data_IF_560653325185
#
_entry.id   IF_560653325185
#
_cell.length_a   1.000
_cell.length_b   1.000
_cell.length_c   1.000
_cell.angle_alpha   90.00
_cell.angle_beta   90.00
_cell.angle_gamma   90.00
#
_symmetry.space_group_name_H-M   'P 1'
#
loop_
_entity.id
_entity.type
_entity.pdbx_description
1 polymer ?
#
# COMPACT_ATOMS: atom_id res chain seq x y z
N UNK A 1 -20.20 70.44 -11.12
CA UNK A 1 -20.51 69.41 -10.55
C UNK A 1 -20.51 68.03 -10.17
N UNK A 2 -21.16 67.35 -11.68
CA UNK A 2 -21.46 66.16 -12.06
C UNK A 2 -20.29 65.16 -12.69
N UNK A 3 -19.13 65.89 -13.18
CA UNK A 3 -18.32 65.13 -13.08
C UNK A 3 -17.53 63.90 -12.27
N UNK A 4 -17.23 64.67 -11.25
CA UNK A 4 -17.04 64.72 -9.53
C UNK A 4 -17.45 62.78 -9.43
N UNK A 5 -18.50 63.02 -9.06
CA UNK A 5 -19.55 61.87 -8.87
C UNK A 5 -19.18 60.49 -9.34
N UNK A 6 -19.14 60.93 -10.53
CA UNK A 6 -19.12 59.82 -11.57
C UNK A 6 -17.78 59.04 -11.66
N UNK A 7 -16.75 59.61 -11.31
CA UNK A 7 -15.40 58.96 -10.66
C UNK A 7 -15.58 58.66 -9.58
N UNK A 8 -16.05 58.60 -8.45
CA UNK A 8 -16.22 58.08 -7.27
C UNK A 8 -17.34 56.83 -7.41
N UNK A 9 -17.89 57.27 -8.36
CA UNK A 9 -18.80 55.61 -8.47
C UNK A 9 -18.04 54.46 -9.00
N UNK A 10 -17.53 54.65 -9.99
CA UNK A 10 -16.06 53.97 -11.11
C UNK A 10 -15.53 53.37 -10.11
N UNK A 11 -14.73 53.72 -9.24
CA UNK A 11 -13.81 53.55 -8.30
C UNK A 11 -14.44 53.05 -7.32
N UNK A 12 -15.53 53.03 -6.67
CA UNK A 12 -16.39 52.04 -5.51
C UNK A 12 -16.49 51.11 -6.40
N UNK A 13 -17.01 50.69 -7.30
CA UNK A 13 -17.44 49.42 -7.89
C UNK A 13 -16.15 48.91 -8.24
N UNK A 14 -15.02 49.32 -9.00
CA UNK A 14 -13.61 48.76 -8.98
C UNK A 14 -13.14 48.34 -7.92
N UNK A 15 -13.06 48.47 -6.65
CA UNK A 15 -12.98 48.59 -5.02
C UNK A 15 -13.81 47.19 -5.09
N UNK A 16 -14.69 47.44 -5.03
CA UNK A 16 -16.10 45.68 -4.67
C UNK A 16 -15.39 44.96 -5.64
N UNK A 17 -15.07 44.87 -6.75
CA UNK A 17 -14.33 43.77 -7.48
C UNK A 17 -13.32 43.02 -7.23
N UNK A 18 -12.32 44.16 -6.10
CA UNK A 18 -11.13 43.79 -5.86
C UNK A 18 -11.22 42.69 -4.94
N UNK A 19 -12.24 43.08 -3.75
CA UNK A 19 -12.40 41.75 -2.58
C UNK A 19 -13.22 41.18 -2.53
N UNK A 20 -13.45 40.62 -4.38
CA UNK A 20 -13.92 39.15 -4.77
C UNK A 20 -12.97 37.93 -5.55
N UNK A 21 -11.70 38.18 -4.63
CA UNK A 21 -10.92 37.58 -4.83
C UNK A 21 -10.24 36.57 -3.55
N UNK A 22 -11.19 35.01 -4.00
CA UNK A 22 -10.19 34.10 -2.23
C UNK A 22 -11.38 33.90 -1.25
N UNK A 23 -11.68 33.36 -1.35
CA UNK A 23 -12.58 32.55 -1.00
C UNK A 23 -12.69 31.01 -1.95
N UNK A 24 -11.36 30.89 -1.86
CA UNK A 24 -11.58 29.30 -2.17
C UNK A 24 -11.10 28.14 -0.83
N UNK A 25 -12.35 27.85 -0.54
CA UNK A 25 -12.59 26.92 0.61
C UNK A 25 -10.95 26.15 0.13
N UNK A 26 -9.87 26.44 0.70
CA UNK A 26 -8.79 25.02 0.86
C UNK A 26 -9.32 24.30 1.58
N UNK A 27 -10.42 23.80 1.36
CA UNK A 27 -10.32 22.18 2.51
C UNK A 27 -9.26 21.39 2.64
N UNK A 28 -8.76 21.40 3.34
CA UNK A 28 -7.61 20.59 3.97
C UNK A 28 -7.62 19.74 3.32
N UNK A 29 -5.99 19.75 2.09
CA UNK A 29 -6.57 18.15 1.04
C UNK A 29 -5.79 17.27 2.17
N UNK A 30 -6.80 16.65 2.09
CA UNK A 30 -7.10 15.05 2.67
C UNK A 30 -5.33 14.52 2.23
N UNK A 31 -4.49 14.20 2.85
CA UNK A 31 -3.56 13.70 2.65
C UNK A 31 -3.53 12.01 2.94
N UNK A 32 -4.19 11.47 3.25
CA UNK A 32 -4.99 10.21 3.37
C UNK A 32 -3.75 9.11 2.69
N UNK A 33 -3.26 9.09 1.85
CA UNK A 33 -2.38 8.10 0.98
C UNK A 33 -1.20 8.97 1.90
N UNK A 34 -0.80 10.11 1.98
CA UNK A 34 0.58 10.65 2.51
C UNK A 34 0.94 9.32 4.23
N UNK A 35 -0.33 9.91 4.80
CA UNK A 35 -0.43 9.62 6.19
C UNK A 35 0.00 7.61 6.70
N UNK A 36 -1.40 7.09 5.62
CA UNK A 36 -1.08 6.03 5.17
C UNK A 36 0.50 5.56 4.70
N UNK A 37 0.95 5.66 4.13
CA UNK A 37 2.29 5.55 3.09
C UNK A 37 3.59 5.64 4.21
N UNK A 38 3.45 6.62 4.94
CA UNK A 38 4.40 6.78 6.12
C UNK A 38 5.12 6.32 6.86
N UNK A 39 4.83 4.47 7.13
CA UNK A 39 4.49 3.57 7.65
C UNK A 39 5.50 2.59 6.81
N UNK A 40 5.26 3.40 5.43
CA UNK A 40 6.49 1.84 4.69
C UNK A 40 7.47 1.89 4.48
N UNK A 41 8.16 0.78 4.29
CA UNK A 41 9.74 1.11 3.70
C UNK A 41 9.91 1.79 2.43
N UNK A 42 8.89 1.50 1.56
CA UNK A 42 8.99 1.86 -0.22
C UNK A 42 7.87 2.86 -0.26
N UNK A 43 8.26 4.36 0.14
CA UNK A 43 6.92 5.00 0.32
C UNK A 43 6.64 5.62 -1.07
N UNK A 44 7.25 5.69 -1.51
CA UNK A 44 7.35 6.38 -3.13
C UNK A 44 6.64 5.11 -4.08
N UNK A 45 6.65 4.01 -3.70
CA UNK A 45 5.92 2.80 -4.52
C UNK A 45 4.39 3.05 -3.80
N UNK A 46 4.68 2.83 -2.76
CA UNK A 46 3.54 3.05 -1.94
C UNK A 46 2.78 4.07 -2.05
N UNK A 47 2.82 5.36 -2.24
CA UNK A 47 1.94 6.11 -3.17
C UNK A 47 1.98 6.87 -4.23
N UNK A 48 2.67 5.98 -5.03
CA UNK A 48 1.87 5.56 -6.74
C UNK A 48 1.04 4.95 -6.85
N UNK A 49 1.23 3.42 -6.14
CA UNK A 49 0.51 2.09 -6.21
C UNK A 49 -0.86 2.44 -5.57
N UNK A 50 -0.86 3.28 -4.47
CA UNK A 50 -2.16 3.66 -3.53
C UNK A 50 -2.57 4.83 -3.46
N UNK A 51 -2.54 5.73 -4.74
CA UNK A 51 -2.85 7.13 -4.34
C UNK A 51 -4.66 6.86 -4.69
N UNK A 52 -5.07 6.22 -5.86
CA UNK A 52 -6.28 6.25 -6.41
C UNK A 52 -7.33 5.56 -5.21
N UNK A 53 -7.00 4.84 -4.62
CA UNK A 53 -7.48 4.18 -2.79
C UNK A 53 -7.70 5.23 -2.17
N UNK A 54 -7.07 6.52 -1.88
CA UNK A 54 -6.93 7.57 -0.89
C UNK A 54 -8.69 8.09 -0.24
N UNK A 55 -9.22 8.52 -1.35
CA UNK A 55 -11.03 8.93 -1.20
C UNK A 55 -11.88 7.75 -0.57
N UNK A 56 -11.58 6.72 -0.71
CA UNK A 56 -12.11 5.67 -0.25
C UNK A 56 -11.72 4.94 0.80
N UNK A 57 -10.49 4.92 1.21
CA UNK A 57 -9.73 4.49 2.15
C UNK A 57 -9.83 5.65 3.62
N UNK A 58 -9.80 7.11 3.50
CA UNK A 58 -9.38 7.87 4.38
C UNK A 58 -8.61 7.73 5.40
N UNK A 59 -9.11 7.89 6.12
CA UNK A 59 -8.43 7.71 7.78
C UNK A 59 -8.05 6.04 8.17
N UNK A 60 -9.02 4.75 7.19
CA UNK A 60 -9.23 3.95 7.93
C UNK A 60 -7.93 2.35 7.38
N UNK A 61 -7.16 1.92 8.39
CA UNK A 61 -6.42 1.45 8.37
C UNK A 61 -6.65 0.17 8.05
N UNK A 62 -8.08 -0.34 8.43
CA UNK A 62 -8.40 -2.03 7.89
C UNK A 62 -8.62 -1.50 6.31
N UNK A 63 -9.04 -0.50 5.66
CA UNK A 63 -9.09 -0.13 4.11
C UNK A 63 -8.19 0.51 3.74
N UNK A 64 -6.87 0.40 4.13
CA UNK A 64 -5.14 0.92 3.80
C UNK A 64 -4.69 -0.84 3.53
N UNK A 65 -5.02 -1.38 4.35
CA UNK A 65 -4.80 -2.91 4.50
C UNK A 65 -5.02 -3.79 3.44
N UNK A 66 -6.62 -3.33 3.42
CA UNK A 66 -7.04 -4.60 2.24
C UNK A 66 -6.47 -3.77 0.90
N UNK A 67 -6.25 -2.21 0.63
CA UNK A 67 -6.39 -1.85 -0.74
C UNK A 67 -4.54 -2.46 -1.18
N UNK A 68 -3.65 -2.00 0.03
CA UNK A 68 -2.06 -3.11 -0.22
C UNK A 68 -2.28 -4.25 -0.54
N UNK A 69 -3.05 -4.89 -0.01
CA UNK A 69 -2.82 -6.80 -0.16
C UNK A 69 -3.70 -7.10 -1.46
N UNK A 70 -4.64 -6.06 -2.07
CA UNK A 70 -5.05 -6.01 -2.90
C UNK A 70 -3.89 -5.51 -4.64
N UNK A 71 -3.43 -4.63 -4.40
CA UNK A 71 -2.36 -4.75 -5.36
C UNK A 71 -1.15 -5.44 -5.36
N UNK A 72 -0.82 -5.84 -4.30
CA UNK A 72 0.04 -6.95 -3.91
C UNK A 72 -0.31 -8.32 -4.56
N UNK A 73 -1.65 -8.50 -4.80
CA UNK A 73 -2.02 -10.30 -5.36
C UNK A 73 -2.24 -9.54 -6.67
N UNK A 74 -2.27 -8.54 -7.19
CA UNK A 74 -2.28 -7.98 -8.57
C UNK A 74 -0.87 -7.95 -9.02
N UNK A 75 0.08 -7.39 -8.58
CA UNK A 75 1.65 -7.53 -8.96
C UNK A 75 2.27 -8.78 -9.10
N UNK A 76 2.11 -9.78 -7.93
CA UNK A 76 2.55 -11.03 -7.82
C UNK A 76 2.05 -12.00 -8.58
N UNK A 77 0.40 -11.76 -9.13
CA UNK A 77 0.20 -12.94 -10.05
C UNK A 77 -0.07 -11.87 -11.04
N UNK A 78 0.65 -11.26 -11.81
CA UNK A 78 1.08 -10.33 -12.79
C UNK A 78 3.06 -11.00 -13.20
N UNK A 79 3.39 -10.83 -12.46
CA UNK A 79 4.80 -11.27 -12.11
C UNK A 79 4.73 -12.56 -12.22
N UNK A 80 3.89 -13.78 -11.95
CA UNK A 80 3.42 -15.17 -12.02
C UNK A 80 3.73 -15.37 -12.99
N UNK A 81 2.75 -14.90 -13.94
CA UNK A 81 2.57 -14.46 -15.66
C UNK A 81 3.35 -14.37 -16.02
N UNK A 82 4.19 -13.55 -16.34
CA UNK A 82 5.45 -13.65 -17.08
C UNK A 82 6.84 -14.09 -16.60
N UNK A 83 6.64 -14.76 -15.57
CA UNK A 83 7.80 -15.91 -15.39
C UNK A 83 7.36 -17.05 -15.80
N UNK A 84 6.06 -17.53 -15.66
CA UNK A 84 5.03 -18.56 -16.54
C UNK A 84 5.57 -18.35 -18.32
N UNK A 85 5.45 -17.13 -18.68
CA UNK A 85 5.51 -16.72 -19.73
C UNK A 85 7.03 -16.75 -20.51
N UNK A 86 8.01 -16.62 -19.57
CA UNK A 86 9.45 -16.91 -19.47
C UNK A 86 10.03 -18.26 -20.12
N UNK A 87 9.43 -19.07 -19.59
CA UNK A 87 9.19 -20.69 -19.78
C UNK A 87 8.81 -21.03 -20.13
N UNK A 88 7.22 -20.79 -21.21
CA UNK A 88 7.03 -21.20 -22.46
C UNK A 88 8.01 -20.85 -23.57
N UNK A 89 8.43 -19.31 -23.57
CA UNK A 89 9.25 -19.30 -24.50
C UNK A 89 10.44 -19.75 -24.40
N UNK A 90 10.81 -20.51 -23.47
CA UNK A 90 12.49 -20.85 -23.52
C UNK A 90 13.07 -20.15 -23.24
N UNK A 91 12.98 -18.99 -22.63
CA UNK A 91 13.51 -17.41 -22.95
C UNK A 91 15.10 -18.05 -21.87
N UNK A 92 15.23 -18.94 -20.84
CA UNK A 92 16.60 -19.32 -20.12
C UNK A 92 16.60 -20.59 -20.53
N UNK A 93 17.94 -20.86 -20.27
CA UNK A 93 18.68 -22.48 -20.52
C UNK A 93 19.10 -22.73 -19.29
N UNK A 94 19.68 -24.21 -18.84
CA UNK A 94 20.88 -24.24 -18.24
C UNK A 94 20.10 -24.42 -16.53
N UNK A 95 20.87 -24.12 -15.82
CA UNK A 95 20.91 -23.59 -14.24
C UNK A 95 19.70 -22.48 -14.39
N UNK A 96 19.47 -21.26 -15.22
CA UNK A 96 18.14 -20.13 -15.13
C UNK A 96 17.09 -20.99 -15.32
N UNK A 97 16.79 -22.05 -16.28
CA UNK A 97 15.59 -22.55 -16.46
C UNK A 97 15.21 -24.00 -15.29
N UNK A 98 15.92 -24.27 -14.68
CA UNK A 98 15.22 -24.93 -12.86
C UNK A 98 15.25 -23.83 -12.32
N UNK A 99 16.15 -22.73 -12.09
CA UNK A 99 15.71 -21.53 -10.97
C UNK A 99 14.39 -20.85 -11.48
N UNK A 100 14.07 -20.71 -12.57
CA UNK A 100 12.80 -20.06 -13.33
C UNK A 100 11.64 -21.43 -12.93
N UNK A 101 12.06 -22.52 -13.13
CA UNK A 101 10.65 -23.33 -12.67
C UNK A 101 10.56 -22.89 -10.72
N UNK A 102 11.68 -23.01 -10.23
CA UNK A 102 11.50 -22.36 -8.59
C UNK A 102 10.75 -21.36 -8.92
N UNK A 103 11.12 -20.71 -8.88
CA UNK A 103 10.53 -19.27 -8.99
C UNK A 103 9.16 -19.52 -9.38
N UNK A 104 8.52 -19.77 -10.23
CA UNK A 104 7.30 -20.19 -10.65
C UNK A 104 6.24 -20.72 -9.24
N UNK A 105 7.24 -21.48 -9.11
CA UNK A 105 6.40 -22.38 -7.40
C UNK A 105 6.11 -21.64 -6.42
N UNK A 106 7.47 -20.91 -5.85
CA UNK A 106 7.46 -19.82 -4.90
C UNK A 106 6.24 -18.68 -5.32
N UNK A 107 5.97 -18.24 -6.08
CA UNK A 107 5.25 -17.37 -6.57
C UNK A 107 4.13 -18.09 -6.95
N UNK A 108 3.50 -18.99 -6.91
CA UNK A 108 1.96 -20.02 -6.85
C UNK A 108 1.89 -20.10 -5.22
N UNK A 109 2.53 -20.15 -4.17
CA UNK A 109 2.65 -20.66 -2.53
C UNK A 109 2.45 -18.72 -1.76
N UNK A 110 3.09 -17.73 -2.75
CA UNK A 110 3.16 -16.39 -2.11
C UNK A 110 1.36 -16.30 -2.77
N UNK A 111 0.90 -16.57 -4.22
CA UNK A 111 -0.10 -16.66 -4.44
C UNK A 111 -1.37 -16.98 -3.11
N UNK A 112 -0.90 -18.11 -2.67
CA UNK A 112 -2.12 -18.56 -2.12
C UNK A 112 -2.26 -18.10 -0.37
N UNK A 113 -0.84 -17.80 -0.45
CA UNK A 113 -0.98 -16.74 0.99
C UNK A 113 -1.22 -15.67 1.10
N UNK A 114 -1.15 -14.64 0.20
CA UNK A 114 -1.56 -13.53 0.12
C UNK A 114 -3.78 -13.83 -0.11
N UNK A 115 -3.86 -14.55 -0.93
CA UNK A 115 -5.41 -14.60 -1.36
C UNK A 115 -5.76 -15.05 0.88
N UNK A 116 -5.46 -16.20 1.20
CA UNK A 116 -5.53 -16.89 2.31
C UNK A 116 -5.63 -15.32 3.37
N UNK A 117 -4.64 -13.98 2.99
CA UNK A 117 -4.52 -13.37 3.77
C UNK A 117 -5.96 -12.28 3.69
N UNK A 118 -5.67 -11.86 2.36
CA UNK A 118 -6.93 -11.15 1.56
C UNK A 118 -8.57 -11.63 2.10
N UNK A 119 -8.65 -12.86 2.33
CA UNK A 119 -9.79 -13.61 3.12
C UNK A 119 -9.97 -13.12 4.48
N UNK A 120 -8.93 -13.16 5.10
CA UNK A 120 -9.36 -12.74 6.57
C UNK A 120 -9.50 -11.01 7.32
N UNK A 121 -8.66 -10.19 6.04
CA UNK A 121 -8.84 -8.52 6.28
C UNK A 121 -10.34 -8.61 5.60
N UNK A 122 -11.22 -9.05 4.77
CA UNK A 122 -12.27 -9.27 4.00
C UNK A 122 -13.86 -9.46 5.79
N UNK A 123 -12.95 -10.18 6.87
CA UNK A 123 -13.98 -10.79 7.72
C UNK A 123 -12.88 -10.37 8.91
N UNK A 124 -12.50 -9.34 9.33
CA UNK A 124 -12.01 -9.05 10.20
C UNK A 124 -13.19 -9.31 11.40
N UNK A 125 -12.86 -9.42 12.48
CA UNK A 125 -13.55 -9.62 13.95
C UNK A 125 -13.53 -8.32 14.54
N UNK A 126 -14.18 -7.63 15.28
CA UNK A 126 -14.48 -6.81 16.23
C UNK A 126 -14.23 -7.41 17.66
N UNK A 127 -13.89 -8.55 17.96
CA UNK A 127 -14.07 -9.17 19.36
C UNK A 127 -12.29 -9.66 19.27
N UNK A 128 -11.84 -8.92 20.58
CA UNK A 128 -10.08 -8.19 20.76
C UNK A 128 -9.66 -9.54 20.45
N UNK A 129 -9.61 -10.69 21.24
CA UNK A 129 -8.71 -12.01 20.73
C UNK A 129 -9.08 -12.60 19.55
N UNK A 130 -10.07 -12.92 18.77
CA UNK A 130 -10.28 -12.98 17.30
C UNK A 130 -9.55 -12.12 16.47
N UNK A 131 -9.62 -10.87 16.87
CA UNK A 131 -8.71 -10.03 15.67
C UNK A 131 -6.98 -10.12 15.77
N UNK A 132 -6.74 -10.18 17.01
CA UNK A 132 -5.59 -10.48 17.23
C UNK A 132 -4.76 -11.86 16.79
N UNK A 133 -5.81 -12.94 16.96
CA UNK A 133 -5.40 -14.13 15.95
C UNK A 133 -4.97 -13.76 15.04
N UNK A 134 -5.98 -13.25 13.96
CA UNK A 134 -6.54 -12.35 12.55
C UNK A 134 -5.41 -11.57 12.52
N UNK A 135 -4.27 -11.20 13.36
CA UNK A 135 -3.45 -10.29 12.82
C UNK A 135 -2.47 -11.37 12.82
N UNK A 136 -2.08 -11.95 13.72
CA UNK A 136 -1.15 -12.90 13.79
C UNK A 136 -0.59 -13.89 12.67
N UNK A 137 -1.79 -14.50 11.55
CA UNK A 137 -2.38 -15.35 10.70
C UNK A 137 -2.08 -14.48 9.47
N UNK A 138 -2.34 -13.25 9.19
CA UNK A 138 -2.06 -12.26 8.46
C UNK A 138 -0.72 -12.09 8.19
N UNK A 139 0.22 -11.68 9.43
CA UNK A 139 1.23 -11.40 9.66
C UNK A 139 2.43 -12.66 9.16
N UNK A 140 1.92 -13.80 9.31
CA UNK A 140 2.79 -15.12 9.11
C UNK A 140 2.73 -14.59 7.43
N UNK A 141 1.37 -15.14 7.24
CA UNK A 141 1.22 -15.30 5.54
C UNK A 141 2.08 -14.33 4.75
N UNK A 142 1.81 -12.84 5.24
CA UNK A 142 2.44 -12.08 4.16
C UNK A 142 4.04 -12.31 4.26
N UNK A 143 4.66 -12.28 5.41
CA UNK A 143 5.90 -12.85 5.59
C UNK A 143 6.52 -13.87 4.72
N UNK A 144 5.73 -14.83 5.07
CA UNK A 144 5.83 -16.38 3.71
C UNK A 144 6.01 -15.87 2.20
N UNK A 145 4.95 -14.99 2.09
CA UNK A 145 4.85 -14.58 0.66
C UNK A 145 6.42 -13.64 0.75
N UNK A 146 6.88 -12.50 1.09
CA UNK A 146 7.92 -12.05 1.00
C UNK A 146 8.92 -13.32 1.15
N UNK A 147 8.95 -14.13 1.81
CA UNK A 147 9.90 -15.55 2.22
C UNK A 147 10.21 -16.12 0.43
N UNK A 148 9.21 -16.59 0.06
CA UNK A 148 8.86 -17.16 -1.34
C UNK A 148 9.73 -16.16 -2.39
N UNK A 149 9.29 -14.59 -2.25
CA UNK A 149 9.89 -13.98 -3.28
C UNK A 149 11.22 -13.68 -3.29
N UNK A 150 11.78 -13.91 -1.78
CA UNK A 150 13.26 -13.70 -1.40
C UNK A 150 13.65 -14.70 -2.16
N UNK A 151 13.42 -16.00 -1.80
CA UNK A 151 13.89 -17.43 -2.17
C UNK A 151 13.97 -17.25 -4.24
N UNK A 152 13.06 -17.26 -4.58
CA UNK A 152 12.84 -17.05 -6.08
C UNK A 152 14.22 -16.24 -6.29
N UNK A 153 14.85 -14.74 -6.39
CA UNK A 153 15.41 -13.92 -6.57
C UNK A 153 16.59 -14.59 -5.70
N UNK A 154 16.90 -15.80 -4.34
CA UNK A 154 18.31 -16.42 -4.39
C UNK A 154 18.72 -17.39 -5.36
N UNK A 155 17.65 -17.88 -5.95
CA UNK A 155 17.85 -18.88 -7.25
C UNK A 155 18.75 -18.24 -8.65
N UNK A 156 18.67 -17.31 -8.26
CA UNK A 156 19.50 -15.95 -9.75
C UNK A 156 20.71 -15.60 -9.09
N UNK A 157 21.13 -15.90 -7.53
CA UNK A 157 22.55 -15.62 -7.09
C UNK A 157 23.87 -15.69 -8.02
N UNK A 158 24.37 -14.44 -8.51
CA UNK A 158 25.79 -15.02 -9.60
C UNK A 158 25.07 -15.09 -11.23
N UNK A 159 23.46 -15.22 -11.51
CA UNK A 159 23.69 -15.31 -13.12
C UNK A 159 23.68 -13.97 -13.31
N UNK A 160 23.85 -13.61 -14.90
CA UNK A 160 23.88 -12.70 -15.46
C UNK A 160 23.19 -12.71 -16.59
N UNK A 161 22.85 -11.72 -17.59
CA UNK A 161 21.96 -11.66 -18.35
C UNK A 161 20.90 -10.96 -18.42
N UNK A 162 20.48 -10.52 -19.73
CA UNK A 162 19.17 -9.32 -19.87
C UNK A 162 17.96 -10.25 -19.56
N UNK A 163 17.75 -10.80 -19.56
CA UNK A 163 16.04 -11.90 -18.84
C UNK A 163 16.58 -12.01 -17.40
N UNK A 164 17.72 -12.64 -16.74
CA UNK A 164 18.05 -12.72 -15.51
C UNK A 164 17.78 -11.33 -14.81
N UNK A 165 18.41 -10.01 -15.24
CA UNK A 165 18.12 -8.78 -15.17
C UNK A 165 16.64 -8.48 -14.64
N UNK A 166 15.45 -8.85 -16.33
CA UNK A 166 14.20 -8.38 -16.38
C UNK A 166 13.63 -8.81 -15.33
N UNK A 167 13.74 -10.40 -15.03
CA UNK A 167 13.19 -10.89 -13.95
C UNK A 167 13.48 -10.81 -13.00
N UNK A 168 14.88 -10.04 -12.06
CA UNK A 168 14.76 -9.95 -10.58
C UNK A 168 14.38 -8.57 -10.48
N UNK A 169 14.15 -7.64 -11.42
CA UNK A 169 13.63 -6.12 -11.46
C UNK A 169 12.22 -6.29 -11.10
N UNK A 170 11.48 -7.26 -12.05
CA UNK A 170 10.06 -7.45 -11.52
C UNK A 170 10.04 -8.41 -10.24
N UNK A 171 10.95 -9.40 -9.67
CA UNK A 171 10.58 -9.75 -8.61
C UNK A 171 11.00 -9.06 -7.52
N UNK A 172 11.58 -8.35 -7.73
CA UNK A 172 12.34 -6.68 -6.58
C UNK A 172 10.68 -6.13 -6.32
N UNK A 173 10.26 -5.41 -7.45
CA UNK A 173 8.87 -4.85 -7.53
C UNK A 173 7.94 -5.35 -6.23
N UNK A 174 7.41 -6.50 -7.25
CA UNK A 174 6.54 -7.40 -6.48
C UNK A 174 6.82 -7.53 -4.65
N UNK A 175 8.22 -7.57 -4.37
CA UNK A 175 8.96 -7.89 -2.99
C UNK A 175 8.48 -6.72 -2.04
N UNK A 176 8.91 -5.14 -2.60
CA UNK A 176 8.71 -4.17 -2.45
C UNK A 176 7.04 -3.76 -1.80
N UNK A 177 5.87 -3.85 -2.61
CA UNK A 177 4.89 -4.13 -2.53
C UNK A 177 4.42 -4.54 -1.83
N UNK A 178 4.59 -6.17 -1.37
CA UNK A 178 4.14 -7.22 -0.82
C UNK A 178 4.74 -6.18 0.58
N UNK A 179 6.42 -6.06 0.75
CA UNK A 179 6.97 -5.76 2.07
C UNK A 179 5.41 -4.21 2.29
N UNK A 180 5.60 -3.44 1.88
CA UNK A 180 4.52 -1.92 1.40
C UNK A 180 3.66 -2.56 2.46
N UNK A 181 2.69 -3.51 1.61
CA UNK A 181 1.39 -4.38 2.33
C UNK A 181 1.58 -4.89 4.07
N UNK A 182 2.58 -5.17 4.36
CA UNK A 182 3.14 -5.68 5.51
C UNK A 182 3.12 -4.71 6.32
N UNK A 183 3.35 -3.52 6.23
CA UNK A 183 3.43 -2.38 6.71
C UNK A 183 2.23 -1.95 7.30
N UNK A 184 1.12 -1.70 6.49
CA UNK A 184 -0.28 -1.74 6.78
C UNK A 184 -0.88 -2.63 7.40
N UNK A 185 -0.93 -3.45 6.98
CA UNK A 185 -1.43 -4.57 7.84
C UNK A 185 -0.64 -4.56 9.59
N UNK A 186 0.50 -4.44 10.04
CA UNK A 186 1.13 -4.09 11.21
C UNK A 186 0.73 -2.74 11.43
N UNK A 187 0.59 -1.92 10.66
CA UNK A 187 0.06 -0.69 10.57
C UNK A 187 -1.80 -0.62 11.86
N UNK A 188 -2.73 -1.83 10.93
CA UNK A 188 -3.56 -1.92 11.47
C UNK A 188 -3.74 -2.69 12.64
N UNK A 189 -2.69 -3.24 12.59
CA UNK A 189 -2.78 -4.46 14.40
C UNK A 189 -2.61 -3.25 15.36
N UNK A 190 -1.90 -2.29 15.13
CA UNK A 190 -1.31 -1.15 16.12
C UNK A 190 -2.54 -0.45 16.52
N UNK A 191 -3.00 -0.02 15.45
CA UNK A 191 -4.20 1.04 15.49
C UNK A 191 -5.50 0.79 15.81
N UNK A 192 -6.12 -0.23 15.68
CA UNK A 192 -7.26 -1.62 15.21
C UNK A 192 -8.30 -0.60 14.20
N UNK A 193 -9.41 -0.49 14.51
CA UNK A 193 -10.57 -0.15 13.43
C UNK A 193 -10.29 1.46 13.46
N UNK A 194 -9.63 2.01 13.89
CA UNK A 194 -9.90 3.57 14.23
C UNK A 194 -10.57 3.34 16.17
N UNK A 195 -10.28 2.58 16.37
CA UNK A 195 -10.85 2.65 18.16
C UNK A 195 -10.13 3.44 18.76
N UNK A 196 -10.03 4.72 19.90
CA UNK A 196 -8.92 5.18 20.37
C UNK A 196 -8.12 4.19 21.70
N UNK A 197 -7.04 4.29 21.27
CA UNK A 197 -6.18 3.37 21.69
C UNK A 197 -6.39 2.49 23.20
N UNK A 198 -6.31 1.67 23.25
CA UNK A 198 -6.47 0.55 24.71
C UNK A 198 -5.44 0.95 25.19
N UNK A 199 -4.43 1.40 25.00
CA UNK A 199 -2.79 1.46 25.60
C UNK A 199 -3.26 2.90 26.58
N UNK A 200 -4.06 3.94 25.75
CA UNK A 200 -4.10 4.97 27.15
C UNK A 200 -4.77 5.05 27.83
N UNK A 201 -5.49 3.60 27.76
CA UNK A 201 -6.93 3.45 28.81
C UNK A 201 -6.21 2.18 29.86
N UNK A 202 -4.91 1.72 29.48
CA UNK A 202 -4.09 0.55 30.48
C UNK A 202 -2.97 1.64 31.39
N UNK A 203 -2.60 2.69 30.62
CA UNK A 203 -2.20 3.79 31.28
C UNK A 203 -2.72 4.07 32.85
N UNK A 204 -4.03 5.15 32.01
CA UNK A 204 -4.62 6.02 32.86
C UNK A 204 -5.48 5.19 34.26
N UNK A 205 -5.88 3.53 34.34
CA UNK A 205 -6.17 3.09 35.03
C UNK A 205 -5.21 2.43 36.19
N UNK A 206 -3.75 2.95 35.78
CA UNK A 206 -2.90 2.34 36.91
C UNK A 206 -1.99 3.78 37.23
N UNK A 207 -2.42 5.03 37.11
CA UNK A 207 -2.25 6.79 37.78
C UNK A 207 -3.24 6.78 38.49
N UNK A 208 -4.41 6.08 38.90
CA UNK A 208 -5.78 6.77 39.68
C UNK A 208 -6.12 5.50 40.10
N UNK A 209 -5.34 5.15 41.16
CA UNK A 209 -5.60 4.83 43.15
C UNK A 209 -4.09 5.15 43.20
#
# INVERSE_FOLDING_TARGET
MASVHITFHVTYIFLAWLTNFGQIAYGKEDNYVDDACSVTRYQDLCLHTLASFSRTCKSSPSKWARAGLSVTLAEVKSTAQYLTSLKKHLAMRGRNRVALSDCIECFQDAIDELHKSLYVLRRLSKRPYIFDVQMSDLNTWISAALTDEDTCLDGFEGQKGKQVKLLRNRVFNATHITSNALALVNKLATTGFGIPNRSANLKKGLIGH
#
